data_IF_739289595837
#
_entry.id   IF_739289595837
#
_cell.length_a   1.000
_cell.length_b   1.000
_cell.length_c   1.000
_cell.angle_alpha   90.00
_cell.angle_beta   90.00
_cell.angle_gamma   90.00
#
_symmetry.space_group_name_H-M   'P 1'
#
loop_
_entity.id
_entity.type
_entity.pdbx_description
1 polymer ?
#
# COMPACT_ATOMS: atom_id res chain seq x y z
N UNK A 1 22.64 -75.77 20.16
CA UNK A 1 23.09 -75.01 21.12
C UNK A 1 22.57 -73.91 21.36
N UNK A 2 21.57 -74.26 22.69
CA UNK A 2 20.49 -73.76 23.23
C UNK A 2 21.28 -72.00 23.65
N UNK A 3 20.70 -70.93 23.41
CA UNK A 3 20.15 -70.16 24.65
C UNK A 3 19.24 -69.23 24.33
N UNK A 4 18.07 -69.44 24.96
CA UNK A 4 16.85 -68.19 25.31
C UNK A 4 17.30 -67.28 26.45
N UNK A 5 16.78 -65.80 26.32
CA UNK A 5 16.74 -65.27 27.47
C UNK A 5 15.63 -64.15 26.96
N UNK A 6 14.12 -64.13 27.43
CA UNK A 6 13.26 -63.75 28.14
C UNK A 6 13.21 -62.26 28.39
N UNK A 7 12.42 -61.76 27.98
CA UNK A 7 11.32 -60.68 28.39
C UNK A 7 11.61 -59.40 29.23
N UNK A 8 10.95 -58.37 28.80
CA UNK A 8 10.30 -57.36 29.78
C UNK A 8 9.40 -56.76 28.94
N UNK A 9 8.17 -56.93 28.98
CA UNK A 9 7.24 -55.74 28.79
C UNK A 9 7.41 -54.24 29.82
N UNK A 10 7.16 -53.43 28.96
CA UNK A 10 6.87 -51.75 30.12
C UNK A 10 6.12 -51.16 29.35
N UNK A 11 5.07 -51.29 29.79
CA UNK A 11 3.36 -50.55 29.27
C UNK A 11 4.14 -49.13 30.28
N UNK A 12 4.41 -48.09 29.83
CA UNK A 12 3.93 -46.76 30.26
C UNK A 12 3.23 -46.13 29.21
N UNK A 13 2.10 -46.02 29.52
CA UNK A 13 0.88 -45.44 29.32
C UNK A 13 0.79 -43.67 29.68
N UNK A 14 0.40 -43.04 29.01
CA UNK A 14 0.07 -41.92 29.57
C UNK A 14 1.02 -40.70 29.17
N UNK A 15 0.87 -39.35 28.62
CA UNK A 15 0.20 -38.41 28.27
C UNK A 15 0.32 -37.36 27.43
N UNK A 16 -0.48 -37.20 26.20
CA UNK A 16 -0.41 -36.18 25.23
C UNK A 16 -0.72 -34.40 26.46
N UNK A 17 -0.24 -34.00 26.44
CA UNK A 17 -0.37 -32.53 27.28
C UNK A 17 -0.48 -31.84 25.81
N UNK A 18 -1.60 -31.62 25.23
CA UNK A 18 -1.85 -30.30 24.16
C UNK A 18 -1.78 -29.21 25.06
N UNK A 19 -1.02 -28.37 24.71
CA UNK A 19 -0.96 -27.05 25.34
C UNK A 19 -2.35 -26.10 24.21
N UNK A 20 -3.39 -26.15 24.34
CA UNK A 20 -4.24 -25.19 23.58
C UNK A 20 -3.97 -23.59 23.86
N UNK A 21 -3.43 -22.83 24.07
CA UNK A 21 -3.22 -21.18 23.92
C UNK A 21 -4.58 -20.60 23.58
N UNK A 22 -5.82 -21.13 23.99
CA UNK A 22 -6.58 -19.91 23.06
C UNK A 22 -6.62 -18.35 24.03
N UNK A 23 -6.02 -17.93 22.99
CA UNK A 23 -5.86 -16.31 23.05
C UNK A 23 -7.46 -15.91 22.48
N UNK A 24 -8.21 -15.60 23.34
CA UNK A 24 -9.83 -15.00 23.85
C UNK A 24 -9.30 -13.27 23.01
N UNK A 25 -10.03 -13.14 22.06
CA UNK A 25 -9.62 -12.10 21.64
C UNK A 25 -11.52 -11.53 21.73
N UNK A 26 -11.71 -10.60 23.23
CA UNK A 26 -12.82 -10.06 22.92
C UNK A 26 -12.66 -9.43 22.04
N UNK A 27 -13.46 -8.72 20.67
CA UNK A 27 -13.91 -7.68 20.36
C UNK A 27 -15.31 -6.82 20.35
N UNK A 28 -14.26 -5.88 21.29
CA UNK A 28 -14.93 -4.50 21.91
C UNK A 28 -15.18 -3.61 20.29
N UNK A 29 -16.37 -3.58 20.23
CA UNK A 29 -16.66 -2.16 19.01
C UNK A 29 -16.78 -0.91 19.67
N UNK A 30 -15.22 -0.56 19.81
CA UNK A 30 -15.16 0.86 20.05
C UNK A 30 -15.43 2.07 19.09
N UNK A 31 -16.80 2.52 19.11
CA UNK A 31 -16.76 4.13 18.76
C UNK A 31 -16.37 4.67 18.96
N UNK A 32 -15.40 5.35 17.28
CA UNK A 32 -14.64 6.66 17.04
C UNK A 32 -14.92 7.61 17.59
N UNK A 33 -14.36 8.49 18.29
CA UNK A 33 -14.99 9.47 18.55
C UNK A 33 -13.72 10.49 17.77
N UNK A 34 -14.14 11.85 17.10
CA UNK A 34 -13.38 12.35 16.59
C UNK A 34 -12.64 13.09 17.49
N UNK A 35 -11.47 13.43 18.18
CA UNK A 35 -10.69 14.58 19.20
C UNK A 35 -9.41 13.85 19.51
N UNK A 36 -8.68 14.46 18.34
CA UNK A 36 -6.97 14.70 18.54
C UNK A 36 -6.86 15.67 19.64
N UNK A 37 -6.88 15.38 20.45
CA UNK A 37 -6.14 16.73 21.40
C UNK A 37 -5.55 15.50 22.72
N UNK A 38 -4.22 15.51 22.43
CA UNK A 38 -3.08 15.23 24.16
C UNK A 38 -3.44 13.73 24.21
N UNK A 39 -2.08 13.67 22.88
CA UNK A 39 -1.21 12.26 23.49
C UNK A 39 -0.63 12.39 25.38
N UNK A 40 -0.80 11.67 26.16
CA UNK A 40 -0.03 12.04 27.20
C UNK A 40 1.48 12.08 26.78
N UNK A 41 2.17 13.05 27.48
CA UNK A 41 3.34 12.63 27.33
C UNK A 41 4.29 11.86 28.52
N UNK A 42 5.01 10.72 27.98
CA UNK A 42 4.91 9.50 28.34
C UNK A 42 5.11 8.23 27.80
N UNK A 43 4.16 7.89 26.47
CA UNK A 43 4.43 6.38 25.86
C UNK A 43 5.10 6.82 24.39
N UNK A 44 6.37 5.94 24.45
CA UNK A 44 6.59 6.02 23.77
C UNK A 44 6.13 5.81 21.63
N UNK A 45 6.38 6.31 20.89
CA UNK A 45 5.63 6.11 19.76
C UNK A 45 5.83 4.60 18.96
N UNK A 46 4.60 4.17 18.96
CA UNK A 46 4.69 2.66 18.13
C UNK A 46 5.81 2.63 17.10
N UNK A 47 6.66 2.08 16.41
CA UNK A 47 7.51 1.50 15.69
C UNK A 47 7.22 -0.32 15.24
N UNK A 48 7.26 -0.30 13.94
CA UNK A 48 6.94 -1.59 13.28
C UNK A 48 8.20 -2.50 13.59
N UNK A 49 7.95 -3.52 13.93
CA UNK A 49 8.51 -4.96 14.23
C UNK A 49 8.71 -6.54 12.72
N UNK A 50 9.77 -6.67 12.71
CA UNK A 50 10.30 -7.39 11.48
C UNK A 50 8.94 -8.41 12.15
N UNK A 51 9.13 -9.18 10.81
CA UNK A 51 8.09 -10.43 11.22
C UNK A 51 6.37 -10.06 11.60
N UNK A 52 6.33 -9.15 12.03
CA UNK A 52 4.60 -8.47 11.94
C UNK A 52 4.16 -7.48 11.43
N UNK A 53 2.81 -7.89 11.03
CA UNK A 53 2.08 -6.48 10.88
C UNK A 53 1.67 -5.66 11.42
N UNK A 54 1.78 -4.16 11.35
CA UNK A 54 1.43 -3.50 13.07
C UNK A 54 -0.30 -3.46 12.43
N UNK A 55 -0.78 -2.95 13.66
CA UNK A 55 -2.36 -2.46 13.66
C UNK A 55 -2.09 -1.30 12.93
N UNK A 56 -3.33 -1.06 12.40
CA UNK A 56 -3.14 0.05 11.55
C UNK A 56 -4.02 1.36 12.52
N UNK A 57 -4.48 1.07 13.60
CA UNK A 57 -4.65 2.07 14.84
C UNK A 57 -3.77 2.92 15.58
N UNK A 58 -2.43 1.87 15.20
CA UNK A 58 -1.45 2.26 16.00
C UNK A 58 -0.96 3.34 15.03
N UNK A 59 -1.16 3.67 13.72
CA UNK A 59 -0.30 4.39 12.31
C UNK A 59 -0.64 5.99 12.79
N UNK A 60 0.11 6.38 12.67
CA UNK A 60 -0.22 7.87 12.39
C UNK A 60 -1.32 8.08 11.34
N UNK A 61 -1.88 8.91 11.04
CA UNK A 61 -3.55 9.63 10.14
C UNK A 61 -2.65 11.36 9.74
N UNK A 62 -2.51 11.33 7.79
CA UNK A 62 -2.42 12.89 7.91
C UNK A 62 -2.76 12.44 6.30
N UNK A 63 -3.14 13.87 5.75
CA UNK A 63 -3.14 14.07 4.64
C UNK A 63 -2.46 15.00 3.35
N UNK A 64 -2.00 14.66 2.56
CA UNK A 64 -0.98 15.34 2.01
C UNK A 64 -0.72 15.51 0.06
N UNK A 65 -0.33 16.22 -0.01
CA UNK A 65 -0.32 16.04 -2.06
C UNK A 65 0.67 14.93 -2.05
N UNK A 66 0.96 14.36 -3.14
CA UNK A 66 2.17 13.56 -3.22
C UNK A 66 2.89 14.26 -4.37
N UNK A 67 4.54 14.47 -4.19
CA UNK A 67 4.87 15.43 -4.81
C UNK A 67 6.15 14.97 -5.77
N UNK A 68 6.66 13.43 -5.13
CA UNK A 68 7.45 12.75 -5.63
C UNK A 68 7.08 11.38 -5.61
N UNK A 69 7.70 10.68 -6.58
CA UNK A 69 7.35 9.21 -6.70
C UNK A 69 8.93 8.14 -6.59
N UNK A 70 9.54 7.44 -6.25
CA UNK A 70 10.74 6.68 -6.54
C UNK A 70 10.16 5.31 -6.60
N UNK A 71 9.45 4.92 -7.51
CA UNK A 71 8.16 4.05 -7.10
C UNK A 71 9.13 2.38 -7.45
N UNK A 72 10.45 2.49 -8.24
CA UNK A 72 11.72 0.99 -8.02
C UNK A 72 11.73 0.91 -6.48
N UNK A 73 11.96 2.02 -5.46
CA UNK A 73 12.46 2.21 -3.87
C UNK A 73 11.07 1.57 -3.32
N UNK A 74 9.93 2.02 -3.70
CA UNK A 74 8.29 2.23 -3.21
C UNK A 74 8.70 3.29 -2.13
N UNK A 75 9.18 4.62 -2.73
CA UNK A 75 9.72 6.03 -1.66
C UNK A 75 9.08 6.72 -2.59
N UNK A 76 9.21 8.11 -1.41
CA UNK A 76 7.74 9.63 -2.40
C UNK A 76 8.74 10.62 -0.95
N UNK A 77 7.73 11.36 -1.37
CA UNK A 77 7.51 12.59 -0.57
C UNK A 77 5.61 13.56 -0.69
N UNK A 78 5.55 13.66 0.63
CA UNK A 78 4.61 14.14 0.67
C UNK A 78 4.30 15.64 1.22
N UNK A 79 3.63 16.64 0.71
CA UNK A 79 3.80 18.15 1.24
C UNK A 79 2.12 18.00 2.25
N UNK A 80 2.50 18.00 3.35
CA UNK A 80 1.44 17.58 4.47
C UNK A 80 0.62 19.02 4.53
N UNK A 81 -0.89 18.83 4.59
CA UNK A 81 -1.95 19.77 4.80
C UNK A 81 -1.64 20.05 6.09
N UNK A 82 -1.23 21.37 6.21
CA UNK A 82 -1.10 21.94 7.73
C UNK A 82 -2.10 22.64 8.01
N UNK A 83 -2.65 22.79 9.62
CA UNK A 83 -3.44 22.83 10.09
C UNK A 83 -3.68 24.55 9.57
N UNK A 84 -5.16 24.34 8.51
CA UNK A 84 -5.72 26.26 8.33
C UNK A 84 -4.17 27.23 7.57
N UNK A 85 -2.82 26.59 7.94
CA UNK A 85 -2.24 27.88 7.80
C UNK A 85 -1.61 27.23 5.85
N UNK A 86 -1.73 28.70 5.40
CA UNK A 86 -1.65 28.96 3.80
C UNK A 86 -0.10 28.79 3.37
N UNK A 87 0.79 27.76 4.13
CA UNK A 87 2.38 28.12 3.47
C UNK A 87 2.32 26.44 3.01
N UNK A 88 2.88 26.26 1.78
CA UNK A 88 3.42 25.05 1.17
C UNK A 88 4.41 24.88 2.33
N UNK A 89 4.09 23.46 3.23
CA UNK A 89 5.29 22.90 3.71
C UNK A 89 6.25 22.09 2.89
N UNK A 90 7.23 21.86 3.27
CA UNK A 90 8.25 21.47 2.91
C UNK A 90 7.88 19.63 2.88
N UNK A 91 7.92 19.60 2.00
CA UNK A 91 7.86 17.71 1.52
C UNK A 91 8.63 16.53 2.39
N UNK A 92 7.52 16.32 3.15
CA UNK A 92 8.02 14.67 4.07
C UNK A 92 8.21 13.77 3.13
N UNK A 93 9.48 12.83 3.26
CA UNK A 93 9.97 11.81 2.60
C UNK A 93 9.53 10.77 3.38
N UNK A 94 8.89 9.79 2.82
CA UNK A 94 8.44 8.21 3.30
C UNK A 94 8.92 6.98 2.23
N UNK A 95 8.90 5.94 3.04
CA UNK A 95 8.78 4.73 2.71
C UNK A 95 8.23 4.31 3.08
N UNK A 96 7.24 2.73 2.02
CA UNK A 96 6.73 2.40 2.14
C UNK A 96 7.12 0.94 2.52
N UNK A 97 6.49 0.21 3.58
CA UNK A 97 6.65 -0.93 4.34
C UNK A 97 6.54 -1.63 3.69
N UNK A 98 7.03 -3.10 3.24
CA UNK A 98 7.62 -3.92 2.42
C UNK A 98 6.10 -4.52 1.95
N UNK A 99 4.93 -4.65 3.19
CA UNK A 99 3.39 -4.83 3.07
C UNK A 99 2.61 -4.07 2.99
N UNK A 100 3.30 -2.93 2.61
CA UNK A 100 2.24 -1.56 2.78
C UNK A 100 1.14 -1.63 0.99
N UNK A 101 0.71 -1.01 1.70
CA UNK A 101 -0.18 -0.76 0.50
C UNK A 101 -0.75 0.52 0.03
N UNK A 102 -1.23 0.03 -1.17
CA UNK A 102 -1.91 1.56 -2.80
C UNK A 102 -2.64 1.31 -2.42
N UNK A 103 -4.34 2.10 -2.45
CA UNK A 103 -5.28 2.16 -2.98
C UNK A 103 -5.68 3.33 -3.77
N UNK A 104 -5.92 3.13 -5.14
CA UNK A 104 -5.91 4.77 -6.12
C UNK A 104 -7.42 3.87 -6.75
N UNK A 105 -8.49 5.07 -6.99
CA UNK A 105 -9.60 4.65 -7.38
C UNK A 105 -10.60 3.45 -6.36
N UNK A 106 -10.42 3.65 -5.40
CA UNK A 106 -11.26 2.46 -5.02
C UNK A 106 -10.79 1.40 -4.94
N UNK A 107 -9.56 1.16 -5.43
CA UNK A 107 -8.76 -0.57 -6.10
C UNK A 107 -7.33 -0.45 -5.66
N UNK A 108 -6.93 -1.86 -5.76
CA UNK A 108 -5.33 -2.22 -5.56
C UNK A 108 -4.52 -1.20 -6.27
N UNK A 109 -3.19 -1.22 -6.19
CA UNK A 109 -2.59 -0.63 -6.93
C UNK A 109 -1.32 0.03 -6.55
N UNK A 110 -0.06 0.74 -7.46
CA UNK A 110 1.07 0.97 -6.61
C UNK A 110 1.67 2.58 -6.92
N UNK A 111 2.65 2.72 -6.20
CA UNK A 111 3.15 4.17 -6.37
C UNK A 111 2.93 5.19 -7.65
N UNK A 112 3.41 3.86 -8.75
CA UNK A 112 3.59 4.33 -10.01
C UNK A 112 2.23 4.42 -11.05
N UNK A 113 0.81 3.96 -9.98
CA UNK A 113 -0.68 4.39 -10.77
C UNK A 113 -0.94 6.00 -10.18
N UNK A 114 -0.39 6.46 -9.28
CA UNK A 114 -0.94 7.66 -8.46
C UNK A 114 -0.14 8.99 -9.14
N UNK A 115 -0.63 9.83 -9.79
CA UNK A 115 -0.40 10.96 -10.60
C UNK A 115 -0.02 12.06 -9.52
N UNK A 116 1.60 12.26 -9.62
CA UNK A 116 1.80 13.98 -9.05
C UNK A 116 1.01 15.17 -8.71
N UNK A 117 0.66 15.43 -7.59
CA UNK A 117 -0.43 16.64 -7.08
C UNK A 117 -1.48 16.08 -6.34
N UNK A 118 -1.79 14.88 -6.70
CA UNK A 118 -2.75 14.00 -5.82
C UNK A 118 -2.57 14.28 -4.15
N UNK A 119 -3.84 14.12 -3.90
CA UNK A 119 -4.12 14.36 -1.94
C UNK A 119 -4.53 13.21 -2.09
N UNK A 120 -3.64 12.18 -1.16
CA UNK A 120 -3.61 11.32 0.22
C UNK A 120 -3.64 11.05 1.17
N UNK A 121 -4.42 10.04 2.01
CA UNK A 121 -4.44 9.74 2.91
C UNK A 121 -3.42 8.81 3.38
N UNK A 122 -2.66 9.12 4.11
CA UNK A 122 -1.78 8.67 4.89
C UNK A 122 -1.74 7.79 6.00
N UNK A 123 -1.46 6.35 6.22
CA UNK A 123 -0.86 5.69 7.44
C UNK A 123 0.41 5.41 7.17
N UNK A 124 1.19 5.92 8.38
CA UNK A 124 2.43 5.95 8.68
C UNK A 124 2.67 5.26 10.53
N UNK A 125 3.74 5.08 10.46
CA UNK A 125 5.02 5.39 11.68
C UNK A 125 5.66 5.68 11.26
N UNK A 126 6.37 6.22 12.74
CA UNK A 126 7.81 6.26 12.59
C UNK A 126 8.90 5.45 12.50
N UNK A 127 10.30 5.68 11.41
CA UNK A 127 11.21 4.55 10.84
C UNK A 127 11.61 4.01 12.72
N UNK A 128 11.35 2.26 11.76
CA UNK A 128 11.90 1.57 12.93
C UNK A 128 13.13 1.53 13.22
N UNK A 129 13.27 1.62 15.00
CA UNK A 129 14.58 1.87 15.35
C UNK A 129 15.88 0.47 14.69
N UNK A 130 16.75 1.01 14.67
CA UNK A 130 17.75 -0.09 13.88
C UNK A 130 17.96 -1.49 15.15
N UNK A 131 18.48 -0.54 16.13
CA UNK A 131 18.62 -1.44 17.15
C UNK A 131 17.82 -2.16 17.77
N UNK A 132 16.07 -2.26 17.90
CA UNK A 132 15.39 -2.88 18.11
C UNK A 132 14.27 -3.31 17.31
N UNK A 133 14.95 -3.26 16.26
CA UNK A 133 14.20 -4.01 14.98
C UNK A 133 14.77 -4.54 14.06
N UNK A 134 14.64 -5.22 13.58
CA UNK A 134 15.14 -5.79 12.07
C UNK A 134 13.84 -5.06 10.76
N UNK A 135 13.04 -4.40 11.13
CA UNK A 135 12.40 -3.86 9.84
C UNK A 135 13.36 -3.22 9.22
N UNK A 136 13.65 -3.31 7.83
CA UNK A 136 14.68 -2.38 6.92
C UNK A 136 14.76 -0.84 6.77
N UNK A 137 15.44 0.05 7.39
CA UNK A 137 15.17 1.12 7.56
C UNK A 137 16.52 1.78 6.38
N UNK A 138 15.94 2.87 6.29
CA UNK A 138 16.84 3.29 4.33
C UNK A 138 17.85 3.87 5.23
N UNK A 139 18.72 3.77 4.50
CA UNK A 139 20.52 4.37 4.53
C UNK A 139 20.14 5.55 4.64
N UNK A 140 20.92 6.46 5.58
CA UNK A 140 20.85 7.94 5.94
C UNK A 140 22.72 7.86 5.38
N UNK A 141 22.32 8.76 3.76
CA UNK A 141 24.02 9.23 3.58
C UNK A 141 24.14 10.39 4.25
N UNK A 142 24.88 10.04 5.72
CA UNK A 142 25.53 11.63 6.11
C UNK A 142 26.45 12.44 5.62
N UNK A 143 26.59 11.69 4.63
CA UNK A 143 28.10 12.46 3.71
C UNK A 143 27.88 13.49 3.25
N UNK A 144 26.60 14.17 2.36
CA UNK A 144 25.85 14.81 1.33
C UNK A 144 25.61 16.07 2.20
N UNK A 145 26.92 17.02 3.12
CA UNK A 145 26.42 18.03 3.02
C UNK A 145 25.23 19.08 2.43
N UNK A 146 24.70 19.23 1.23
CA UNK A 146 23.90 19.75 0.75
C UNK A 146 22.70 18.85 0.09
N UNK A 147 22.43 17.99 1.47
CA UNK A 147 21.14 17.22 1.66
C UNK A 147 19.80 18.30 1.14
N UNK A 148 20.15 19.56 1.51
CA UNK A 148 19.23 20.65 1.51
C UNK A 148 18.56 20.56 -0.16
N UNK A 149 19.11 20.15 -1.01
CA UNK A 149 18.52 20.00 -2.32
C UNK A 149 18.04 19.18 -2.53
N UNK A 150 18.07 18.11 -2.14
CA UNK A 150 16.90 16.68 -2.13
C UNK A 150 15.73 17.11 -1.27
N UNK A 151 15.66 17.89 -0.56
CA UNK A 151 14.33 18.21 0.32
C UNK A 151 12.80 17.58 -0.58
N UNK A 152 12.71 16.81 -0.48
CA UNK A 152 11.16 16.84 -1.28
C UNK A 152 11.47 15.79 -2.45
N UNK A 153 12.50 15.33 -3.23
CA UNK A 153 13.02 14.57 -3.95
C UNK A 153 12.50 13.01 -4.11
N UNK A 154 12.09 12.85 -2.59
CA UNK A 154 12.41 11.19 -2.07
C UNK A 154 13.40 10.45 -1.36
N UNK A 155 14.88 11.08 -1.64
CA UNK A 155 15.96 10.72 -1.92
C UNK A 155 16.09 10.38 -0.04
N UNK A 156 15.72 11.44 0.84
CA UNK A 156 16.36 12.11 1.86
C UNK A 156 15.77 10.45 2.90
N UNK A 157 16.59 9.95 4.05
CA UNK A 157 15.48 9.13 4.71
C UNK A 157 14.20 9.33 5.18
N UNK A 158 13.47 8.43 5.32
CA UNK A 158 12.38 8.43 5.42
C UNK A 158 11.74 9.09 6.20
N UNK A 159 11.00 9.64 6.92
CA UNK A 159 10.67 10.46 8.16
C UNK A 159 9.51 9.60 8.93
N UNK A 160 8.49 8.94 7.62
CA UNK A 160 7.63 8.04 8.31
C UNK A 160 7.95 6.87 6.97
N UNK A 161 7.65 5.75 8.03
CA UNK A 161 7.15 4.21 7.04
C UNK A 161 5.87 3.96 6.87
N UNK A 162 5.32 3.86 5.43
CA UNK A 162 3.76 3.98 5.56
C UNK A 162 3.31 2.46 5.13
N UNK A 163 1.80 2.21 5.88
CA UNK A 163 1.46 1.00 5.73
C UNK A 163 0.20 1.47 4.47
N UNK A 164 -0.47 2.73 4.64
CA UNK A 164 -1.59 2.02 3.68
C UNK A 164 -1.54 3.77 3.13
N UNK A 165 -1.41 3.87 1.62
CA UNK A 165 -1.72 5.02 1.18
C UNK A 165 -2.94 5.02 0.39
N UNK A 166 -4.04 6.08 0.52
CA UNK A 166 -5.36 6.01 0.03
C UNK A 166 -5.35 7.28 -1.12
N UNK A 167 -6.09 7.85 -2.31
CA UNK A 167 -6.37 8.51 -2.62
C UNK A 167 -8.09 8.86 -2.23
N UNK A 168 -8.48 10.21 -2.23
CA UNK A 168 -9.74 10.70 -1.70
C UNK A 168 -11.31 9.44 -2.16
N UNK A 169 -11.18 9.08 -2.69
CA UNK A 169 -12.36 7.86 -3.43
C UNK A 169 -12.39 6.74 -2.40
N UNK A 170 -10.73 6.10 -2.45
CA UNK A 170 -10.64 4.89 -1.87
C UNK A 170 -10.76 5.03 -0.36
N UNK A 171 -10.56 6.20 0.25
CA UNK A 171 -10.66 6.42 1.62
C UNK A 171 -12.06 6.48 2.15
N UNK A 172 -12.50 7.16 0.98
CA UNK A 172 -14.10 7.53 1.00
C UNK A 172 -14.93 6.09 1.72
N UNK A 173 -14.59 4.85 0.20
CA UNK A 173 -14.74 4.00 -0.14
C UNK A 173 -14.86 3.08 1.46
N UNK A 174 -13.48 3.10 1.92
CA UNK A 174 -13.38 2.40 3.21
C UNK A 174 -13.91 2.93 4.22
N UNK A 175 -13.74 4.07 4.43
CA UNK A 175 -14.76 4.62 5.75
C UNK A 175 -15.84 4.73 5.19
N UNK A 176 -16.77 3.96 4.37
CA UNK A 176 -18.36 4.03 4.39
C UNK A 176 -18.95 5.67 3.88
N UNK A 177 -18.00 6.68 3.43
CA UNK A 177 -18.33 7.92 3.49
C UNK A 177 -18.36 8.39 1.84
N UNK A 178 -19.41 9.58 1.47
CA UNK A 178 -19.12 10.17 0.65
C UNK A 178 -19.11 11.42 0.78
N UNK A 179 -18.55 12.46 -0.58
CA UNK A 179 -18.48 13.66 -0.16
C UNK A 179 -20.37 14.08 -0.91
N UNK A 180 -21.09 15.18 0.05
CA UNK A 180 -21.81 15.86 -0.14
C UNK A 180 -22.02 17.10 -0.70
N UNK A 181 -22.36 17.57 -2.31
CA UNK A 181 -22.67 18.34 -2.57
C UNK A 181 -23.53 19.73 -2.06
N UNK A 182 -22.95 20.79 -1.11
CA UNK A 182 -23.81 21.56 -0.92
C UNK A 182 -23.97 23.20 -1.72
N UNK A 183 -22.68 23.54 -2.09
CA UNK A 183 -23.19 24.65 -3.06
C UNK A 183 -22.04 24.90 -4.24
N UNK A 184 -22.19 25.08 -5.13
CA UNK A 184 -22.20 24.86 -6.07
C UNK A 184 -21.49 26.83 -6.79
N UNK A 185 -20.34 27.49 -6.90
CA UNK A 185 -20.57 28.55 -7.46
C UNK A 185 -19.68 28.48 -8.97
N UNK A 186 -20.22 29.30 -9.90
CA UNK A 186 -19.33 28.82 -11.28
C UNK A 186 -19.52 30.31 -11.85
N UNK A 187 -18.31 30.65 -12.32
CA UNK A 187 -18.00 31.57 -13.51
C UNK A 187 -17.41 30.44 -14.62
N UNK A 188 -17.58 30.98 -16.21
CA UNK A 188 -17.30 31.06 -17.42
C UNK A 188 -16.11 29.52 -17.08
N UNK A 189 -17.12 28.43 -17.04
CA UNK A 189 -16.64 26.70 -16.45
C UNK A 189 -15.88 26.82 -15.51
N UNK A 190 -15.36 27.24 -14.69
CA UNK A 190 -14.77 26.96 -13.59
C UNK A 190 -15.60 27.73 -12.29
N UNK A 191 -14.94 27.08 -11.18
CA UNK A 191 -15.51 27.74 -9.81
C UNK A 191 -15.04 27.04 -8.69
N UNK A 192 -16.18 26.88 -7.54
CA UNK A 192 -15.75 26.46 -6.56
C UNK A 192 -17.10 25.60 -5.84
N UNK A 193 -16.50 24.34 -5.36
CA UNK A 193 -17.98 23.59 -4.47
C UNK A 193 -17.71 23.68 -3.15
N UNK A 194 -18.83 23.45 -2.46
CA UNK A 194 -18.67 23.68 -0.89
C UNK A 194 -18.87 21.85 -0.88
N UNK A 195 -18.55 21.41 -0.41
CA UNK A 195 -18.64 19.60 0.10
C UNK A 195 -18.41 19.01 1.65
N UNK A 196 -19.07 18.72 2.27
CA UNK A 196 -18.94 17.91 3.49
C UNK A 196 -18.71 16.24 3.38
N UNK A 197 -17.66 15.62 3.91
CA UNK A 197 -17.58 14.65 3.62
C UNK A 197 -18.15 13.36 4.95
N UNK A 198 -18.96 13.42 4.59
CA UNK A 198 -20.55 12.27 5.33
C UNK A 198 -20.82 11.33 5.30
N UNK A 199 -21.30 10.06 5.98
CA UNK A 199 -21.77 8.81 5.68
C UNK A 199 -23.11 8.92 4.34
N UNK A 200 -22.42 8.42 3.71
CA UNK A 200 -23.41 7.53 2.59
C UNK A 200 -24.92 8.17 3.31
N UNK A 201 -25.09 7.17 3.97
CA UNK A 201 -26.71 7.12 4.80
C UNK A 201 -26.78 8.11 5.79
N UNK A 202 -27.93 8.99 6.19
CA UNK A 202 -27.68 10.01 7.43
C UNK A 202 -26.77 10.90 7.08
N UNK A 203 -26.87 12.32 8.51
CA UNK A 203 -26.54 13.34 8.23
C UNK A 203 -25.27 13.58 9.41
N UNK A 204 -24.08 13.82 9.32
CA UNK A 204 -23.33 13.84 10.07
C UNK A 204 -22.93 15.67 10.55
N UNK A 205 -23.45 15.75 11.05
CA UNK A 205 -23.92 17.34 11.79
C UNK A 205 -22.44 18.05 12.00
N UNK A 206 -21.62 17.18 12.71
CA UNK A 206 -20.22 17.71 12.57
C UNK A 206 -19.18 17.31 11.59
N UNK A 207 -19.49 17.18 10.25
CA UNK A 207 -18.58 17.20 9.24
C UNK A 207 -18.50 18.56 8.89
N UNK A 208 -17.16 18.81 8.53
CA UNK A 208 -16.55 19.87 8.00
C UNK A 208 -16.80 19.92 6.82
N UNK A 209 -17.27 21.45 6.51
CA UNK A 209 -17.36 21.83 5.04
C UNK A 209 -15.80 22.20 4.87
N UNK A 210 -15.62 21.67 3.76
CA UNK A 210 -14.01 22.21 2.47
C UNK A 210 -15.10 22.64 1.72
N UNK A 211 -14.10 23.48 0.88
CA UNK A 211 -14.63 24.41 -0.12
C UNK A 211 -13.71 24.34 -1.19
N UNK A 212 -13.18 23.44 -2.71
CA UNK A 212 -12.69 23.19 -2.97
C UNK A 212 -12.66 23.67 -4.79
N UNK A 213 -11.38 23.88 -5.54
CA UNK A 213 -11.99 24.92 -6.82
C UNK A 213 -11.98 23.59 -7.84
N UNK A 214 -12.59 23.99 -9.18
CA UNK A 214 -12.87 23.07 -9.73
C UNK A 214 -12.55 23.93 -11.21
N UNK A 215 -12.23 23.27 -12.30
CA UNK A 215 -12.23 24.04 -13.86
C UNK A 215 -12.50 23.37 -15.31
N UNK A 216 -12.37 23.64 -16.46
CA UNK A 216 -12.92 23.11 -17.70
C UNK A 216 -12.37 21.39 -17.61
N UNK A 217 -11.31 21.61 -17.31
CA UNK A 217 -10.45 19.93 -16.77
C UNK A 217 -11.13 19.23 -16.14
N UNK A 218 -12.11 19.60 -14.61
CA UNK A 218 -12.37 18.15 -14.24
C UNK A 218 -12.71 17.54 -14.88
N UNK A 219 -13.15 16.41 -14.56
CA UNK A 219 -13.64 14.95 -15.25
C UNK A 219 -14.91 14.91 -14.47
N UNK A 220 -16.09 14.52 -15.31
CA UNK A 220 -17.21 14.06 -14.59
C UNK A 220 -17.51 12.83 -15.04
N UNK A 221 -17.71 11.86 -14.58
CA UNK A 221 -18.13 10.66 -14.25
C UNK A 221 -19.21 10.13 -14.64
N UNK A 222 -20.20 9.84 -15.30
CA UNK A 222 -21.59 9.00 -14.95
C UNK A 222 -21.91 7.74 -15.85
N UNK A 223 -22.16 6.91 -15.24
CA UNK A 223 -22.26 5.29 -15.60
C UNK A 223 -20.82 5.30 -16.15
N UNK A 224 -20.92 5.20 -17.86
CA UNK A 224 -19.77 4.66 -18.73
C UNK A 224 -19.32 6.26 -19.56
N UNK A 225 -20.20 7.06 -19.21
CA UNK A 225 -19.13 8.51 -19.77
C UNK A 225 -18.71 9.33 -19.07
N UNK A 226 -17.44 9.99 -19.78
CA UNK A 226 -16.89 11.05 -19.30
C UNK A 226 -17.43 12.34 -19.97
N UNK A 227 -18.11 13.27 -18.99
CA UNK A 227 -18.73 14.53 -19.18
C UNK A 227 -17.84 15.86 -18.34
N UNK A 228 -17.61 16.59 -19.20
CA UNK A 228 -17.21 18.14 -18.79
C UNK A 228 -17.92 18.97 -18.26
N UNK A 229 -17.46 19.83 -17.45
CA UNK A 229 -18.58 21.22 -17.03
C UNK A 229 -19.36 21.49 -18.13
N UNK A 230 -18.99 21.58 -19.52
CA UNK A 230 -19.91 22.62 -20.43
C UNK A 230 -21.14 21.39 -20.18
N UNK A 231 -20.73 20.28 -20.22
CA UNK A 231 -22.32 19.17 -20.22
C UNK A 231 -23.17 18.93 -19.66
N UNK A 232 -22.94 19.47 -18.08
CA UNK A 232 -23.81 19.51 -16.98
C UNK A 232 -24.49 20.93 -17.39
N UNK A 233 -24.02 22.07 -18.05
CA UNK A 233 -24.69 23.27 -18.25
C UNK A 233 -25.32 23.51 -18.80
N UNK A 234 -25.21 22.05 -20.34
CA UNK A 234 -25.90 22.58 -21.51
C UNK A 234 -27.32 21.39 -20.84
N UNK A 235 -27.31 20.35 -20.32
CA UNK A 235 -28.22 19.19 -19.40
C UNK A 235 -29.39 20.55 -18.35
N UNK A 236 -28.74 21.73 -17.83
CA UNK A 236 -29.60 22.20 -16.90
C UNK A 236 -29.43 21.90 -15.67
N UNK A 237 -28.30 20.87 -15.34
CA UNK A 237 -27.87 20.22 -14.22
C UNK A 237 -27.15 21.41 -13.32
N UNK A 238 -26.41 21.92 -13.93
CA UNK A 238 -25.04 23.45 -13.44
C UNK A 238 -25.80 24.21 -13.69
N UNK A 239 -25.61 25.36 -13.24
CA UNK A 239 -26.20 26.48 -13.85
C UNK A 239 -25.03 27.19 -14.89
N UNK A 240 -25.11 28.32 -15.87
CA UNK A 240 -24.14 28.70 -16.68
C UNK A 240 -23.21 29.42 -15.99
N UNK A 241 -23.78 30.67 -14.98
CA UNK A 241 -22.94 31.32 -14.03
C UNK A 241 -23.70 31.67 -12.51
N UNK A 242 -22.85 31.73 -11.90
CA UNK A 242 -23.98 32.13 -10.63
C UNK A 242 -23.33 30.84 -9.45
N UNK A 243 -24.52 31.44 -8.36
CA UNK A 243 -24.59 30.28 -7.45
C UNK A 243 -25.83 29.22 -6.95
N UNK A 244 -25.23 28.24 -6.94
CA UNK A 244 -26.91 27.66 -7.17
C UNK A 244 -26.71 26.21 -5.98
N UNK A 245 -27.36 26.26 -4.85
CA UNK A 245 -27.08 25.19 -3.62
C UNK A 245 -27.75 23.72 -4.47
N UNK A 246 -26.80 22.77 -3.93
CA UNK A 246 -26.60 21.56 -4.46
C UNK A 246 -27.75 20.61 -3.40
N UNK A 247 -28.69 20.01 -3.42
CA UNK A 247 -29.00 19.12 -2.47
C UNK A 247 -28.94 17.71 -1.56
N UNK A 248 -27.13 17.95 -1.62
CA UNK A 248 -26.21 16.80 -0.65
C UNK A 248 -26.29 16.27 -1.50
N UNK A 249 -26.47 16.08 -3.11
CA UNK A 249 -25.79 15.11 -3.75
C UNK A 249 -24.88 13.93 -3.35
N UNK A 250 -24.99 12.66 -3.20
CA UNK A 250 -23.48 12.46 -2.63
C UNK A 250 -22.75 11.83 -3.56
N UNK A 251 -21.45 12.17 -4.05
CA UNK A 251 -20.44 11.65 -5.06
C UNK A 251 -19.14 11.20 -4.26
N UNK A 252 -18.53 10.77 -5.13
CA UNK A 252 -16.95 10.73 -5.24
C UNK A 252 -15.74 11.61 -5.68
N UNK A 253 -14.96 11.98 -5.08
CA UNK A 253 -13.93 13.55 -5.99
C UNK A 253 -13.05 12.99 -5.74
N UNK A 254 -12.13 12.85 -6.67
CA UNK A 254 -10.59 12.58 -6.78
C UNK A 254 -9.80 14.44 -6.88
N UNK A 255 -9.32 14.53 -5.78
CA UNK A 255 -8.84 15.82 -4.93
C UNK A 255 -7.14 15.86 -5.81
N UNK A 256 -7.14 17.30 -5.97
CA UNK A 256 -5.30 17.57 -5.88
C UNK A 256 -4.81 18.87 -5.30
N UNK A 257 -3.96 19.05 -5.44
CA UNK A 257 -3.34 20.59 -4.84
C UNK A 257 -3.17 21.23 -5.83
N UNK A 258 -3.73 22.31 -6.16
CA UNK A 258 -3.16 23.61 -7.22
C UNK A 258 -3.22 24.89 -6.78
N UNK A 259 -1.92 25.62 -7.05
CA UNK A 259 -1.69 27.39 -6.74
C UNK A 259 -2.88 28.14 -6.77
N UNK A 260 -2.91 28.90 -6.18
CA UNK A 260 -3.78 30.11 -6.56
C UNK A 260 -3.60 30.46 -7.74
N UNK A 261 -3.87 31.38 -8.17
CA UNK A 261 -3.79 32.51 -9.38
C UNK A 261 -2.47 33.33 -8.59
N UNK A 262 -2.53 33.56 -7.72
CA UNK A 262 -1.00 34.52 -6.87
C UNK A 262 -0.07 33.44 -6.68
N UNK A 263 0.38 32.11 -7.09
CA UNK A 263 0.88 31.20 -6.81
C UNK A 263 1.49 31.32 -5.45
N UNK A 264 1.30 31.95 -4.42
CA UNK A 264 1.35 32.67 -2.46
C UNK A 264 0.53 31.20 -2.39
N UNK A 265 -0.44 30.97 -2.58
CA UNK A 265 -1.68 29.58 -1.66
C UNK A 265 -1.49 28.88 -2.87
N UNK A 266 -1.84 27.75 -1.68
CA UNK A 266 -2.55 26.16 -2.81
C UNK A 266 -4.08 25.80 -1.76
N UNK A 267 -4.87 25.56 -2.85
CA UNK A 267 -6.42 24.97 -2.42
C UNK A 267 -6.47 23.59 -3.02
N UNK A 268 -7.46 22.55 -2.28
CA UNK A 268 -7.85 21.54 -2.92
C UNK A 268 -8.93 22.27 -4.17
N UNK A 269 -8.02 21.14 -5.83
CA UNK A 269 -9.15 21.44 -6.48
C UNK A 269 -9.20 19.94 -7.17
N UNK A 270 -10.50 19.76 -7.55
CA UNK A 270 -11.69 18.72 -7.93
C UNK A 270 -10.83 18.23 -9.47
N UNK A 271 -10.50 17.25 -9.29
CA UNK A 271 -9.46 16.57 -10.74
C UNK A 271 -10.36 15.49 -11.27
N UNK A 272 -11.77 14.82 -10.58
CA UNK A 272 -12.91 13.98 -10.66
C UNK A 272 -13.68 13.95 -9.88
N UNK A 273 -14.92 13.69 -10.14
CA UNK A 273 -16.35 13.72 -9.98
C UNK A 273 -16.96 12.67 -10.63
N UNK A 274 -17.53 11.62 -9.61
CA UNK A 274 -18.48 10.03 -10.18
C UNK A 274 -19.27 10.64 -9.12
N UNK A 275 -20.33 10.44 -9.93
CA UNK A 275 -21.53 11.00 -9.87
C UNK A 275 -22.47 9.67 -9.60
N UNK A 276 -22.05 8.47 -9.76
CA UNK A 276 -22.91 7.44 -9.45
C UNK A 276 -21.78 5.74 -8.93
N UNK A 277 -22.74 4.95 -8.58
CA UNK A 277 -21.56 4.04 -8.27
C UNK A 277 -21.14 3.01 -9.10
N UNK A 278 -21.26 2.93 -10.22
CA UNK A 278 -21.20 2.56 -11.58
C UNK A 278 -20.35 3.15 -12.43
N UNK A 279 -20.18 4.31 -11.98
CA UNK A 279 -18.73 4.90 -12.85
C UNK A 279 -17.50 4.70 -12.18
N UNK A 280 -17.82 4.77 -10.62
CA UNK A 280 -16.57 4.50 -9.97
C UNK A 280 -16.12 2.95 -9.75
N UNK A 281 -17.20 2.11 -9.71
CA UNK A 281 -16.78 0.60 -9.85
C UNK A 281 -15.67 0.56 -10.93
N UNK A 282 -16.52 0.95 -12.45
CA UNK A 282 -15.49 0.68 -13.52
C UNK A 282 -14.24 1.27 -13.54
N UNK A 283 -13.97 2.57 -12.84
CA UNK A 283 -12.41 2.82 -12.63
C UNK A 283 -11.95 2.27 -11.64
N UNK A 284 -12.62 1.28 -10.50
CA UNK A 284 -11.94 0.61 -9.81
C UNK A 284 -11.32 -0.71 -10.52
N UNK A 285 -12.20 -1.51 -11.45
CA UNK A 285 -12.12 -2.37 -12.32
C UNK A 285 -10.86 -2.41 -13.52
N UNK A 286 -10.57 -1.16 -13.44
CA UNK A 286 -9.59 -0.75 -14.53
C UNK A 286 -8.49 -0.08 -13.92
N UNK A 287 -8.55 -0.10 -12.57
CA UNK A 287 -7.06 -0.20 -11.87
C UNK A 287 -6.78 -1.18 -11.58
N UNK A 288 -7.79 -1.70 -11.14
CA UNK A 288 -7.51 -3.76 -10.77
C UNK A 288 -7.05 -4.48 -12.04
N UNK A 289 -7.39 -4.42 -13.20
CA UNK A 289 -6.44 -4.81 -13.87
C UNK A 289 -5.58 -4.33 -14.59
N UNK A 290 -4.79 -3.31 -14.19
CA UNK A 290 -3.74 -2.08 -14.33
C UNK A 290 -2.88 -3.29 -13.32
N UNK A 291 -3.14 -3.08 -12.13
CA UNK A 291 -2.49 -3.20 -10.73
C UNK A 291 -2.21 -5.10 -11.18
N UNK A 292 -2.94 -6.13 -11.61
CA UNK A 292 -2.90 -7.30 -11.90
C UNK A 292 -1.78 -7.62 -12.71
N UNK A 293 -1.89 -6.93 -13.94
CA UNK A 293 -1.01 -6.78 -15.15
C UNK A 293 1.13 -6.40 -14.49
N UNK A 294 0.81 -5.28 -13.60
CA UNK A 294 1.65 -4.93 -13.04
C UNK A 294 2.41 -6.28 -12.05
N UNK A 295 1.69 -6.96 -10.82
CA UNK A 295 2.06 -7.97 -10.02
C UNK A 295 2.39 -8.60 -11.08
N UNK A 296 1.64 -9.30 -11.86
CA UNK A 296 1.98 -10.58 -12.71
C UNK A 296 3.87 -10.63 -13.71
N UNK A 297 4.21 -9.28 -13.75
CA UNK A 297 5.52 -8.78 -14.42
C UNK A 297 6.22 -8.52 -13.33
N UNK A 298 5.94 -8.09 -12.11
CA UNK A 298 6.97 -8.08 -11.20
C UNK A 298 6.59 -9.22 -10.03
N UNK A 299 6.04 -10.23 -10.44
CA UNK A 299 5.51 -10.91 -9.08
C UNK A 299 5.16 -11.00 -7.55
N UNK A 300 4.86 -11.82 -7.29
CA UNK A 300 3.92 -11.42 -5.53
C UNK A 300 4.73 -11.20 -4.64
N UNK A 301 4.86 -10.50 -4.07
CA UNK A 301 5.50 -10.05 -2.86
C UNK A 301 5.10 -10.79 -1.80
N UNK A 302 6.13 -11.65 -1.08
CA UNK A 302 5.80 -12.46 0.36
C UNK A 302 6.47 -12.23 1.55
N UNK A 303 6.60 -12.53 2.78
CA UNK A 303 7.57 -12.31 3.28
C UNK A 303 8.00 -13.73 4.09
N UNK A 304 9.13 -14.24 3.99
CA UNK A 304 9.59 -15.79 4.42
C UNK A 304 9.33 -15.93 6.23
N UNK A 305 8.45 -16.82 6.34
CA UNK A 305 8.44 -17.13 8.06
C UNK A 305 9.30 -18.10 8.29
N UNK A 306 9.67 -19.50 7.54
CA UNK A 306 10.14 -20.70 7.90
C UNK A 306 11.09 -20.57 6.10
N UNK A 307 12.45 -21.80 6.92
CA UNK A 307 13.59 -22.28 6.18
C UNK A 307 13.98 -23.23 6.38
N UNK A 308 13.00 -24.86 6.07
CA UNK A 308 13.66 -26.23 6.51
C UNK A 308 14.59 -26.60 5.51
N UNK A 309 15.27 -26.96 5.80
CA UNK A 309 16.46 -27.50 4.94
C UNK A 309 16.60 -29.45 5.43
N UNK A 310 16.50 -30.45 3.81
CA UNK A 310 16.44 -31.05 3.52
C UNK A 310 17.64 -32.12 3.44
N UNK A 311 17.57 -33.48 2.83
CA UNK A 311 18.78 -33.87 2.78
C UNK A 311 18.81 -33.54 1.01
N UNK A 312 20.22 -33.50 0.63
CA UNK A 312 20.64 -33.20 -0.85
C UNK A 312 20.53 -31.69 -1.22
N UNK A 313 20.66 -30.92 -0.13
CA UNK A 313 20.65 -29.71 -0.72
C UNK A 313 18.69 -28.69 -1.11
N UNK A 314 17.69 -29.78 -1.10
CA UNK A 314 16.17 -30.02 -0.91
C UNK A 314 16.18 -28.62 0.70
N UNK A 315 15.24 -27.84 0.28
CA UNK A 315 14.73 -26.98 1.24
C UNK A 315 13.05 -26.55 0.95
N UNK A 316 12.03 -26.36 2.34
CA UNK A 316 11.14 -26.04 2.13
C UNK A 316 10.97 -25.10 2.74
N UNK A 317 10.52 -23.86 1.77
CA UNK A 317 10.38 -22.41 2.19
C UNK A 317 8.93 -22.07 2.38
N UNK A 318 8.50 -21.94 3.21
CA UNK A 318 6.91 -21.13 4.06
C UNK A 318 7.00 -19.76 4.06
N UNK A 319 5.97 -19.39 3.39
CA UNK A 319 6.25 -17.59 3.20
C UNK A 319 4.73 -17.30 3.36
N UNK A 320 4.32 -16.23 3.71
CA UNK A 320 2.87 -15.53 3.71
C UNK A 320 3.49 -14.54 2.37
N UNK A 321 2.16 -14.78 1.75
CA UNK A 321 1.85 -13.86 0.83
C UNK A 321 1.44 -12.64 0.90
N UNK A 322 2.08 -10.76 0.53
CA UNK A 322 0.99 -9.51 1.05
C UNK A 322 0.44 -9.75 0.54
N UNK A 323 -0.89 -8.83 1.17
CA UNK A 323 -1.97 -8.38 0.97
C UNK A 323 -2.35 -7.39 -0.27
N UNK A 324 -3.71 -6.71 0.04
CA UNK A 324 -4.34 -5.64 -0.61
C UNK A 324 -3.83 -5.82 -2.36
N UNK A 325 -3.68 -7.04 -2.97
CA UNK A 325 -3.87 -7.01 -3.95
C UNK A 325 -5.67 -7.96 -4.25
N UNK A 326 -5.34 -7.61 -5.75
CA UNK A 326 -6.79 -8.59 -6.55
C UNK A 326 -6.55 -10.03 -5.93
N UNK A 327 -7.80 -10.82 -5.40
CA UNK A 327 -8.31 -11.97 -4.77
C UNK A 327 -7.72 -12.94 -6.05
N UNK A 328 -7.97 -12.96 -7.09
CA UNK A 328 -7.81 -13.92 -8.21
C UNK A 328 -6.13 -13.91 -8.77
N UNK A 329 -4.74 -13.03 -7.99
CA UNK A 329 -4.13 -12.97 -8.26
C UNK A 329 -3.11 -14.18 -7.07
N UNK A 330 -3.81 -14.45 -5.86
CA UNK A 330 -3.68 -15.33 -4.82
C UNK A 330 -4.39 -16.67 -5.53
N UNK A 331 -5.61 -16.89 -5.81
CA UNK A 331 -6.02 -18.00 -6.63
C UNK A 331 -5.19 -18.69 -7.52
N UNK A 332 -4.51 -18.46 -8.04
CA UNK A 332 -3.16 -18.44 -8.44
C UNK A 332 -2.23 -19.57 -8.36
N UNK A 333 -1.96 -19.63 -7.13
CA UNK A 333 -1.17 -19.98 -6.05
C UNK A 333 -1.99 -21.48 -5.41
N UNK A 334 -1.52 -22.40 -6.50
CA UNK A 334 -2.06 -24.12 -6.06
C UNK A 334 -1.82 -25.09 -5.87
N UNK A 335 -1.50 -26.01 -4.42
CA UNK A 335 -0.71 -27.13 -4.40
C UNK A 335 -0.59 -27.61 -5.86
N UNK A 336 0.75 -28.37 -6.22
CA UNK A 336 1.44 -28.90 -6.55
C UNK A 336 1.70 -28.36 -7.91
N UNK A 337 1.27 -26.76 -7.62
CA UNK A 337 1.44 -26.18 -9.15
C UNK A 337 2.97 -25.69 -9.23
N UNK A 338 4.09 -25.80 -10.25
CA UNK A 338 5.37 -24.92 -10.42
C UNK A 338 5.37 -23.70 -10.18
N UNK A 339 6.18 -23.34 -9.48
CA UNK A 339 6.55 -21.91 -8.52
C UNK A 339 8.00 -21.24 -8.93
N UNK A 340 8.59 -20.09 -9.04
CA UNK A 340 9.33 -19.14 -8.65
C UNK A 340 9.53 -18.80 -7.66
N UNK A 341 10.90 -18.56 -6.69
CA UNK A 341 11.01 -17.74 -5.87
C UNK A 341 12.14 -16.93 -5.70
N UNK A 342 12.31 -15.80 -5.90
CA UNK A 342 13.30 -15.17 -5.88
C UNK A 342 13.78 -13.72 -4.54
N UNK A 343 15.05 -13.61 -3.92
CA UNK A 343 14.95 -12.38 -3.20
C UNK A 343 14.82 -11.36 -4.03
N UNK A 344 14.25 -10.44 -3.16
CA UNK A 344 13.77 -9.21 -3.84
C UNK A 344 14.97 -8.07 -4.38
N UNK A 345 16.32 -8.29 -3.98
CA UNK A 345 17.26 -7.85 -4.72
C UNK A 345 17.95 -8.43 -5.72
N UNK A 346 17.47 -9.41 -5.75
CA UNK A 346 18.29 -10.59 -6.77
C UNK A 346 17.19 -10.21 -7.64
N UNK A 347 15.85 -10.11 -7.55
CA UNK A 347 14.72 -9.77 -8.70
C UNK A 347 15.13 -8.62 -9.66
N UNK A 348 15.74 -7.46 -8.84
CA UNK A 348 15.84 -6.25 -9.25
C UNK A 348 17.52 -6.08 -10.03
N UNK A 349 18.27 -6.36 -9.53
CA UNK A 349 19.72 -6.42 -9.96
C UNK A 349 20.05 -7.09 -11.21
N UNK A 350 18.97 -8.05 -10.81
CA UNK A 350 19.52 -9.86 -12.52
C UNK A 350 18.65 -9.59 -13.19
N UNK A 351 17.84 -8.04 -13.47
CA UNK A 351 17.19 -7.90 -14.85
C UNK A 351 17.95 -7.50 -15.87
N UNK A 352 18.89 -7.11 -15.66
CA UNK A 352 20.12 -6.79 -16.91
C UNK A 352 19.85 -7.56 -17.89
N UNK A 353 20.33 -7.06 -19.11
CA UNK A 353 20.07 -8.44 -20.53
C UNK A 353 19.45 -9.57 -20.46
N UNK A 354 19.81 -10.45 -21.15
CA UNK A 354 19.88 -12.00 -21.35
C UNK A 354 19.49 -12.89 -20.15
N UNK A 355 19.77 -12.00 -18.61
CA UNK A 355 19.55 -13.03 -17.64
C UNK A 355 18.58 -12.48 -16.50
N UNK A 356 16.96 -12.25 -17.14
CA UNK A 356 16.14 -11.96 -16.28
C UNK A 356 15.61 -12.34 -14.84
N UNK A 357 14.82 -11.88 -14.14
CA UNK A 357 14.37 -12.75 -12.91
C UNK A 357 14.65 -14.18 -12.93
N UNK A 358 13.61 -14.39 -13.81
CA UNK A 358 13.77 -16.18 -13.51
C UNK A 358 15.06 -17.08 -13.66
N UNK A 359 16.40 -16.31 -14.27
CA UNK A 359 17.68 -17.02 -14.25
C UNK A 359 17.97 -17.32 -12.75
N UNK A 360 17.84 -16.41 -11.68
CA UNK A 360 18.29 -16.67 -10.51
C UNK A 360 17.44 -17.15 -9.45
N UNK A 361 16.08 -17.21 -9.79
CA UNK A 361 15.26 -18.10 -8.90
C UNK A 361 15.20 -19.27 -8.65
N UNK A 362 15.25 -19.52 -7.33
CA UNK A 362 14.78 -20.90 -6.94
C UNK A 362 13.14 -21.34 -7.35
N UNK A 363 13.15 -22.71 -7.87
CA UNK A 363 11.99 -23.54 -8.48
C UNK A 363 11.75 -24.50 -8.15
N UNK A 364 10.55 -24.92 -8.04
CA UNK A 364 9.71 -25.82 -7.34
C UNK A 364 8.35 -26.06 -7.44
N UNK A 365 7.84 -27.22 -6.81
CA UNK A 365 6.47 -27.16 -6.85
C UNK A 365 6.07 -26.26 -4.86
N UNK A 366 4.90 -25.63 -5.32
CA UNK A 366 3.96 -25.27 -4.21
C UNK A 366 3.58 -26.70 -3.62
N UNK A 367 3.81 -27.30 -2.14
CA UNK A 367 3.77 -28.50 -1.81
C UNK A 367 2.50 -28.09 -0.88
N UNK A 368 2.46 -26.95 -0.14
CA UNK A 368 0.71 -26.83 0.69
C UNK A 368 0.53 -25.29 -0.07
N UNK A 369 -1.11 -24.70 0.51
CA UNK A 369 -1.27 -23.61 0.51
C UNK A 369 -2.46 -23.31 1.79
N UNK A 370 -1.87 -22.93 2.42
CA UNK A 370 -2.55 -22.73 3.71
C UNK A 370 -3.39 -21.67 3.82
N UNK A 371 -4.83 -21.44 4.25
CA UNK A 371 -5.35 -19.76 4.33
C UNK A 371 -5.52 -19.68 6.18
N UNK A 372 -5.04 -18.25 6.76
CA UNK A 372 -5.23 -18.29 8.13
C UNK A 372 -6.94 -18.45 8.24
N UNK A 373 -7.34 -18.55 9.98
CA UNK A 373 -9.03 -18.46 9.84
C UNK A 373 -9.07 -17.20 10.16
N UNK A 374 -9.51 -16.53 10.10
CA UNK A 374 -10.25 -15.22 10.41
C UNK A 374 -9.90 -13.55 9.57
N UNK A 375 -9.66 -12.82 9.88
CA UNK A 375 -9.34 -11.81 9.25
C UNK A 375 -7.39 -11.54 9.46
N UNK A 376 -7.48 -11.55 8.23
CA UNK A 376 -5.73 -11.14 8.18
C UNK A 376 -5.51 -9.40 8.54
N UNK A 377 -4.54 -9.54 8.87
CA UNK A 377 -4.02 -7.97 9.54
C UNK A 377 -3.45 -7.18 8.37
N UNK A 378 -3.91 -6.02 8.06
CA UNK A 378 -3.57 -4.92 6.86
C UNK A 378 -2.34 -5.51 6.92
N UNK A 379 -1.88 -5.59 5.25
CA UNK A 379 -0.48 -5.60 4.86
C UNK A 379 -0.90 -7.66 4.61
N UNK A 380 -1.13 -8.15 5.06
CA UNK A 380 -0.89 -9.47 5.05
C UNK A 380 -2.43 -10.24 4.14
N UNK A 381 -2.20 -11.26 3.32
CA UNK A 381 -3.39 -11.84 2.60
C UNK A 381 -3.92 -12.73 3.52
N UNK A 382 -3.42 -13.37 4.30
CA UNK A 382 -3.96 -14.59 5.23
C UNK A 382 -3.55 -15.84 4.40
N UNK A 383 -2.54 -16.02 3.42
CA UNK A 383 -2.53 -16.76 2.46
C UNK A 383 -0.88 -17.31 2.81
N UNK A 384 -0.48 -18.65 3.14
CA UNK A 384 0.82 -18.79 3.44
C UNK A 384 0.79 -20.21 2.33
N UNK A 385 2.24 -20.50 1.48
CA UNK A 385 2.58 -21.42 0.90
C UNK A 385 3.67 -21.88 1.71
N UNK A 386 4.00 -23.20 1.30
CA UNK A 386 4.88 -23.82 1.59
C UNK A 386 5.82 -24.56 0.00
N UNK A 387 6.31 -23.83 0.08
CA UNK A 387 7.40 -23.86 -1.57
C UNK A 387 8.53 -24.88 -1.13
N UNK A 388 8.52 -26.05 -2.25
CA UNK A 388 9.82 -27.02 -2.11
C UNK A 388 10.74 -26.82 -3.84
N UNK A 389 11.44 -26.40 -2.75
CA UNK A 389 13.55 -26.45 -3.96
C UNK A 389 14.61 -27.05 -3.99
N UNK A 390 14.94 -27.76 -4.53
CA UNK A 390 16.41 -28.04 -4.54
C UNK A 390 17.62 -27.05 -4.62
N UNK A 391 17.80 -25.88 -4.81
CA UNK A 391 18.38 -24.79 -4.64
C UNK A 391 18.10 -23.70 -4.18
N UNK A 392 18.87 -23.51 -2.99
CA UNK A 392 18.84 -22.10 -2.32
C UNK A 392 19.50 -21.25 -2.39
N UNK A 393 19.15 -19.87 -3.30
CA UNK A 393 19.81 -18.72 -3.82
C UNK A 393 20.00 -17.70 -2.32
N UNK A 394 21.40 -17.26 -1.92
CA UNK A 394 21.18 -15.91 -0.91
C UNK A 394 20.43 -15.23 -1.00
N UNK A 395 20.08 -14.39 -0.07
CA UNK A 395 18.55 -13.86 0.24
C UNK A 395 17.62 -14.47 0.75
N UNK A 396 17.24 -16.09 0.33
CA UNK A 396 16.00 -16.79 1.13
C UNK A 396 16.15 -17.24 2.36
N UNK A 397 15.70 -16.85 3.32
CA UNK A 397 15.85 -16.96 4.78
C UNK A 397 14.82 -16.05 5.65
N UNK A 398 14.36 -16.72 6.66
CA UNK A 398 13.47 -16.39 7.59
C UNK A 398 13.59 -14.66 7.92
N UNK A 399 12.41 -14.01 8.11
CA UNK A 399 12.35 -12.46 8.13
C UNK A 399 12.46 -11.53 6.71
N UNK A 400 12.51 -12.26 5.61
CA UNK A 400 13.11 -11.53 4.26
C UNK A 400 12.14 -11.34 3.53
N UNK A 401 11.94 -10.04 2.72
CA UNK A 401 10.92 -10.45 1.37
C UNK A 401 11.62 -10.87 0.36
N UNK A 402 10.35 -11.58 -0.33
CA UNK A 402 10.57 -11.80 -1.84
C UNK A 402 9.56 -11.92 -2.35
N UNK A 403 10.05 -12.40 -3.88
CA UNK A 403 9.23 -12.41 -5.06
C UNK A 403 8.77 -13.61 -5.20
N UNK A 404 7.72 -14.01 -5.11
CA UNK A 404 7.27 -15.58 -5.72
C UNK A 404 6.29 -15.42 -7.22
N UNK A 405 6.06 -16.05 -8.07
CA UNK A 405 5.01 -16.27 -8.96
C UNK A 405 4.91 -18.08 -9.43
N UNK A 406 3.53 -18.27 -9.47
CA UNK A 406 3.21 -19.39 -10.53
C UNK A 406 4.17 -19.89 -11.65
N UNK A 407 4.57 -20.47 -12.07
CA UNK A 407 5.13 -20.77 -13.58
C UNK A 407 4.08 -20.73 -14.82
N UNK A 408 2.76 -20.29 -14.23
CA UNK A 408 1.70 -19.94 -15.51
C UNK A 408 1.89 -18.51 -15.59
N UNK A 409 2.45 -17.77 -14.79
CA UNK A 409 2.33 -16.22 -15.25
C UNK A 409 3.71 -15.94 -15.86
N UNK A 410 3.05 -14.88 -17.24
CA UNK A 410 4.21 -14.35 -18.08
C UNK A 410 5.54 -14.17 -17.45
N UNK A 411 6.53 -14.66 -18.01
CA UNK A 411 7.78 -13.87 -17.98
C UNK A 411 7.63 -12.44 -18.68
N UNK A 412 7.80 -11.23 -17.92
CA UNK A 412 7.93 -10.08 -18.30
C UNK A 412 9.49 -9.40 -17.84
N UNK A 413 10.09 -8.73 -18.90
CA UNK A 413 11.06 -8.08 -18.65
C UNK A 413 10.83 -6.96 -18.08
N UNK A 414 11.51 -6.43 -17.03
CA UNK A 414 11.04 -5.33 -16.25
C UNK A 414 11.99 -3.90 -17.05
N UNK A 415 11.43 -2.97 -17.13
CA UNK A 415 11.94 -2.18 -17.68
C UNK A 415 13.46 -0.97 -16.89
N UNK A 416 14.45 -1.03 -17.96
CA UNK A 416 15.68 -0.54 -17.21
C UNK A 416 15.34 0.57 -15.79
N UNK A 417 14.12 1.44 -16.24
CA UNK A 417 14.18 2.64 -15.06
C UNK A 417 13.76 2.07 -14.38
N UNK A 418 13.75 0.56 -14.04
CA UNK A 418 12.93 0.00 -12.40
C UNK A 418 13.99 -0.75 -12.15
N UNK A 419 15.49 -0.19 -12.99
CA UNK A 419 15.89 -1.40 -11.85
C UNK A 419 16.67 -0.74 -10.65
N UNK A 420 16.60 -1.02 -9.77
CA UNK A 420 17.23 -0.82 -8.78
C UNK A 420 18.89 -0.65 -9.27
N UNK A 421 19.70 0.79 -8.65
CA UNK A 421 20.69 0.63 -8.67
C UNK A 421 21.42 1.22 -10.27
N UNK A 422 20.22 1.82 -11.17
CA UNK A 422 20.34 2.36 -12.23
C UNK A 422 19.23 3.86 -12.10
N UNK A 423 18.63 3.81 -11.39
CA UNK A 423 18.37 5.07 -10.62
C UNK A 423 19.36 6.14 -10.55
N UNK A 424 18.84 7.57 -11.26
CA UNK A 424 19.34 8.80 -11.34
C UNK A 424 20.48 9.12 -9.82
N UNK A 425 21.08 8.02 -9.08
CA UNK A 425 21.45 8.02 -7.45
C UNK A 425 22.21 6.91 -7.61
N UNK A 426 23.36 6.44 -8.61
CA UNK A 426 24.26 5.51 -8.52
C UNK A 426 25.06 5.99 -6.71
N UNK A 427 24.48 6.72 -6.63
CA UNK A 427 25.60 7.84 -5.26
C UNK A 427 24.64 7.86 -4.16
N UNK A 428 23.43 7.14 -4.04
CA UNK A 428 22.46 6.60 -3.02
C UNK A 428 22.49 5.35 -3.46
N UNK A 429 23.65 4.52 -2.60
CA UNK A 429 23.28 2.78 -2.74
C UNK A 429 21.46 2.45 -2.45
N UNK A 430 21.56 1.50 -3.15
CA UNK A 430 20.01 1.32 -2.89
C UNK A 430 19.92 1.01 -1.42
N UNK A 431 18.67 1.26 -0.45
CA UNK A 431 18.74 1.15 0.84
C UNK A 431 18.65 -0.54 0.83
N UNK A 432 19.86 -1.10 1.07
CA UNK A 432 19.54 -2.68 1.31
C UNK A 432 18.18 -2.50 2.27
N UNK A 433 17.32 -3.22 1.58
CA UNK A 433 16.11 -3.19 2.22
C UNK A 433 16.54 -4.47 3.19
N UNK A 434 17.54 -4.55 3.57
CA UNK A 434 18.09 -5.62 4.70
C UNK A 434 19.46 -4.94 4.90
N UNK A 435 19.82 -5.28 6.45
CA UNK A 435 20.97 -4.76 6.69
C UNK A 435 22.10 -6.00 6.10
N UNK A 436 23.12 -5.36 5.70
CA UNK A 436 24.16 -6.21 5.06
C UNK A 436 24.67 -6.59 6.63
N UNK A 437 24.59 -7.80 6.85
CA UNK A 437 25.08 -8.54 7.87
C UNK A 437 26.79 -8.58 7.40
#
# INVERSE_FOLDING_TARGET
MRFLVLSSLCLVRDSLLVLACACFVHAAAAEEKPGTKNQKPGTEPFRPVAGEFPPLEKAHAYRGELVFVDHANRRGSIRVQGEGKFFRNDPHPFAMLPYGMVRYHGAPADLRDVPLGTVLHVRGFLPPDPKLSSVPVLPVDNKDKDASHYRGTGIFPAENHVLLLEDEPSHCLRTGKVWKLKELELKDKQGTIVASREPKTGVDSTAEEESMTFDAATRIWRDRERLGVGDLIEEGIWPADGKKPLDGQPVLLGITWKPTSDGVFTRFHISDIWLDDTAMERAAENQTETHKTFIRSRWMPAWIDAVEYGQFGQATVTATLFGGMDDSLYADFKKDASALMNAVEATLKHTHGAYGPAHMACKGPIIDVVKAEGEAPLGSSGIQIQFQTDLIIEGIRPGRVVRVRPASWPQVQVPREEYVGDSIDARFPTPAIFPKY
#
